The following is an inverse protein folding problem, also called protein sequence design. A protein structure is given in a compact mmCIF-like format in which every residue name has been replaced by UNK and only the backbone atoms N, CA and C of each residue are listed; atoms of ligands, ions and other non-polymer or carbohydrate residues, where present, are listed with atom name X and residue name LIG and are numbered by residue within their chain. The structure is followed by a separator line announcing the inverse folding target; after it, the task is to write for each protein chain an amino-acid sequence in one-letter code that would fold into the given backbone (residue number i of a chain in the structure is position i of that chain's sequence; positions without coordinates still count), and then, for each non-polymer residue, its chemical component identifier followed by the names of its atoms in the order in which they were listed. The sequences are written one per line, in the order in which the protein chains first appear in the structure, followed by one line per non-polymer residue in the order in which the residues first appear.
data_IF_401363010849
#
_entry.id   IF_401363010849
#
_cell.length_a   1.000
_cell.length_b   1.000
_cell.length_c   1.000
_cell.angle_alpha   90.00
_cell.angle_beta   90.00
_cell.angle_gamma   90.00
#
_symmetry.space_group_name_H-M   'P 1'
#
loop_
_entity.id
_entity.type
_entity.pdbx_description
1 polymer ?
#
# COMPACT_ATOMS: atom_id res chain seq x y z
N UNK A 1 23.09 1.70 0.10
CA UNK A 1 23.66 0.94 -1.38
C UNK A 1 25.07 0.98 -1.14
N UNK A 2 25.74 -0.54 -1.18
CA UNK A 2 26.94 -0.82 -1.12
C UNK A 2 27.21 -0.86 -2.55
N UNK A 3 28.64 -0.97 -2.62
CA UNK A 3 29.45 -0.52 -3.83
C UNK A 3 29.57 -1.78 -4.99
N UNK A 4 29.47 -2.77 -4.42
CA UNK A 4 29.13 -3.84 -5.32
C UNK A 4 27.52 -4.32 -6.08
N UNK A 5 26.83 -3.62 -5.64
CA UNK A 5 25.54 -3.65 -6.44
C UNK A 5 25.48 -2.08 -7.15
N UNK A 6 26.32 -1.35 -6.60
CA UNK A 6 26.31 -0.11 -7.72
C UNK A 6 27.32 -0.73 -8.74
N UNK A 7 28.15 -1.29 -9.06
CA UNK A 7 29.01 -2.20 -9.68
C UNK A 7 28.16 -2.98 -10.50
N UNK A 8 27.74 -4.11 -10.16
CA UNK A 8 26.38 -4.73 -10.97
C UNK A 8 25.35 -3.85 -11.63
N UNK A 9 24.93 -2.91 -11.11
CA UNK A 9 24.07 -2.09 -11.94
C UNK A 9 24.37 -1.36 -13.41
N UNK A 10 26.14 -1.40 -13.36
CA UNK A 10 26.63 -0.06 -14.26
C UNK A 10 27.27 -1.27 -15.03
N UNK A 11 27.67 -2.33 -14.80
CA UNK A 11 28.64 -3.38 -15.99
C UNK A 11 27.89 -3.96 -17.09
N UNK A 12 28.37 -4.78 -18.05
CA UNK A 12 27.32 -5.01 -18.91
C UNK A 12 26.43 -6.23 -18.86
N UNK A 13 25.50 -5.58 -18.99
CA UNK A 13 24.21 -6.75 -18.88
C UNK A 13 23.49 -6.48 -16.93
N UNK A 14 23.78 -5.36 -17.06
CA UNK A 14 23.64 -4.35 -15.41
C UNK A 14 22.06 -3.40 -16.05
N UNK A 15 20.98 -3.25 -15.31
CA UNK A 15 20.36 -2.21 -14.92
C UNK A 15 20.88 -0.96 -15.78
N UNK A 16 21.61 -0.32 -15.42
CA UNK A 16 22.30 0.64 -15.61
C UNK A 16 23.43 0.58 -16.53
N UNK A 17 23.62 -0.69 -17.64
CA UNK A 17 24.81 -1.04 -18.23
C UNK A 17 25.19 0.84 -19.29
N UNK A 18 26.27 0.92 -18.59
CA UNK A 18 27.00 1.90 -19.89
C UNK A 18 26.56 3.52 -18.88
N UNK A 19 25.88 3.47 -18.24
CA UNK A 19 25.74 4.74 -17.56
C UNK A 19 27.04 5.19 -16.38
N UNK A 20 27.16 6.29 -16.08
CA UNK A 20 28.06 6.89 -14.91
C UNK A 20 27.48 6.87 -14.05
N UNK A 21 26.97 6.90 -12.88
CA UNK A 21 26.53 6.89 -11.52
C UNK A 21 27.70 8.36 -11.05
N UNK A 22 27.00 9.40 -11.04
CA UNK A 22 27.60 10.55 -10.15
C UNK A 22 27.80 10.91 -8.53
N UNK A 23 26.54 10.54 -8.00
CA UNK A 23 26.39 10.72 -7.11
C UNK A 23 25.26 10.07 -6.34
N UNK A 24 25.28 8.63 -4.90
CA UNK A 24 24.63 8.35 -4.09
C UNK A 24 23.75 9.14 -3.31
N UNK A 25 22.57 9.63 -2.68
CA UNK A 25 22.68 10.11 -2.01
C UNK A 25 21.11 9.38 -0.58
N UNK A 26 21.69 8.79 0.66
CA UNK A 26 20.73 7.95 1.01
C UNK A 26 19.28 8.68 1.09
N UNK A 27 18.28 8.35 1.09
CA UNK A 27 17.00 8.64 0.84
C UNK A 27 16.43 8.32 2.47
N UNK A 28 15.85 9.16 3.60
CA UNK A 28 15.25 9.06 4.76
C UNK A 28 13.70 8.55 4.51
N UNK A 29 13.07 7.87 5.36
CA UNK A 29 11.61 7.39 5.72
C UNK A 29 11.47 6.31 5.01
N UNK A 30 12.33 5.00 4.62
CA UNK A 30 11.90 3.51 4.46
C UNK A 30 12.23 2.99 5.78
N UNK A 31 11.24 2.27 6.58
CA UNK A 31 11.23 1.14 7.85
C UNK A 31 11.93 0.01 7.19
N UNK A 32 12.24 -0.36 6.54
CA UNK A 32 12.67 -2.01 5.62
C UNK A 32 13.58 -2.02 5.21
N UNK A 33 13.96 -0.79 3.78
CA UNK A 33 14.70 -1.47 3.18
C UNK A 33 15.72 0.03 2.82
N UNK A 34 17.12 -0.26 2.63
CA UNK A 34 17.76 0.64 1.76
C UNK A 34 17.08 1.66 1.27
N UNK A 35 16.99 2.72 1.27
CA UNK A 35 16.88 3.59 0.12
C UNK A 35 17.62 4.93 -0.47
N UNK A 36 18.18 5.12 -1.68
CA UNK A 36 19.02 6.05 -2.23
C UNK A 36 18.56 6.50 -3.55
N UNK A 37 18.65 7.85 -3.78
CA UNK A 37 19.13 8.60 -5.08
C UNK A 37 20.07 8.37 -5.63
N UNK A 38 19.95 8.14 -6.74
CA UNK A 38 20.83 7.48 -7.46
C UNK A 38 20.89 9.25 -8.66
N UNK A 39 22.39 10.24 -8.80
CA UNK A 39 22.20 10.65 -9.86
C UNK A 39 23.46 10.47 -10.90
N UNK A 40 22.71 10.27 -12.11
CA UNK A 40 23.05 9.92 -13.39
C UNK A 40 23.65 11.19 -14.47
N UNK A 41 24.98 10.96 -14.85
CA UNK A 41 25.80 11.91 -15.74
C UNK A 41 24.93 12.20 -16.42
N UNK A 42 24.43 11.74 -17.57
CA UNK A 42 23.28 12.25 -18.42
C UNK A 42 22.22 12.84 -17.87
N UNK A 43 22.18 13.83 -16.04
CA UNK A 43 21.23 14.02 -15.74
C UNK A 43 19.89 13.29 -15.27
N UNK A 44 19.74 11.98 -15.51
CA UNK A 44 18.84 11.52 -14.78
C UNK A 44 18.78 10.87 -13.55
N UNK A 45 17.80 10.83 -12.31
CA UNK A 45 17.80 10.89 -11.37
C UNK A 45 16.90 9.45 -11.15
N UNK A 46 17.49 8.83 -10.19
CA UNK A 46 16.44 7.52 -9.69
C UNK A 46 16.32 7.55 -8.23
N UNK A 47 14.95 6.76 -8.16
CA UNK A 47 14.97 6.18 -6.72
C UNK A 47 15.54 4.67 -6.76
N UNK A 48 16.40 4.08 -5.97
CA UNK A 48 16.75 2.85 -5.44
C UNK A 48 16.64 2.16 -4.22
N UNK A 49 15.75 0.82 -4.28
CA UNK A 49 15.27 0.61 -3.37
C UNK A 49 16.65 -0.90 -3.42
N UNK A 50 17.51 -0.62 -2.07
CA UNK A 50 18.09 -2.16 -1.84
C UNK A 50 18.37 -3.25 -0.82
N UNK A 51 18.55 -4.39 -1.00
CA UNK A 51 18.39 -4.97 0.04
C UNK A 51 19.26 -6.23 -0.10
N UNK A 52 19.09 -7.08 1.22
CA UNK A 52 19.91 -8.08 0.88
C UNK A 52 19.48 -9.63 -0.32
N UNK A 53 19.73 -10.60 -0.70
CA UNK A 53 18.96 -11.45 -1.51
C UNK A 53 17.62 -11.57 -1.57
N UNK A 54 17.20 -11.98 0.16
CA UNK A 54 15.46 -12.21 0.93
C UNK A 54 15.09 -10.79 0.25
N UNK A 55 15.44 -9.82 -0.20
CA UNK A 55 14.51 -8.74 -0.12
C UNK A 55 14.28 -8.89 -2.04
N UNK A 56 14.64 -9.77 -2.49
CA UNK A 56 14.27 -10.14 -4.20
C UNK A 56 12.82 -10.42 -4.56
N UNK A 57 11.95 -11.12 -3.42
CA UNK A 57 10.37 -11.23 -3.90
C UNK A 57 9.75 -9.83 -2.68
N UNK A 58 10.05 -9.22 -2.01
CA UNK A 58 9.42 -8.21 -1.44
C UNK A 58 9.31 -6.89 -2.79
N UNK A 59 10.36 -6.93 -3.64
CA UNK A 59 10.65 -6.12 -4.59
C UNK A 59 9.92 -6.57 -5.84
N UNK A 60 9.82 -7.91 -6.25
CA UNK A 60 9.22 -8.29 -7.14
C UNK A 60 7.61 -7.66 -7.54
N UNK A 61 6.98 -8.54 -5.43
CA UNK A 61 5.24 -8.17 -4.99
C UNK A 61 5.17 -6.47 -5.40
N UNK A 62 6.57 -5.63 -4.93
CA UNK A 62 5.93 -4.00 -4.97
C UNK A 62 6.21 -3.31 -6.81
N UNK A 63 7.12 -4.39 -7.08
CA UNK A 63 7.46 -3.73 -8.75
C UNK A 63 5.56 -4.18 -9.69
N UNK A 64 5.12 -5.59 -9.00
CA UNK A 64 3.90 -5.69 -9.81
C UNK A 64 2.41 -4.86 -9.14
N UNK A 65 2.83 -4.66 -7.97
CA UNK A 65 1.82 -3.20 -7.47
C UNK A 65 2.32 -2.29 -8.25
N UNK A 66 2.95 -1.70 -8.04
CA UNK A 66 3.32 -0.09 -8.64
C UNK A 66 2.88 -0.31 -10.45
N UNK A 67 3.16 -1.65 -10.85
CA UNK A 67 2.37 -1.34 -12.24
C UNK A 67 1.33 -1.84 -12.75
N UNK A 68 0.30 -2.79 -11.91
CA UNK A 68 -0.95 -2.39 -11.53
C UNK A 68 -1.58 -1.20 -11.34
N UNK A 69 -1.11 -0.82 -10.48
CA UNK A 69 -1.56 0.47 -10.23
C UNK A 69 -1.59 1.86 -11.37
N UNK A 70 -0.12 2.19 -11.86
CA UNK A 70 0.47 2.50 -13.00
C UNK A 70 -0.52 2.66 -14.25
N UNK A 71 -0.89 1.32 -14.33
CA UNK A 71 -1.97 1.08 -16.13
C UNK A 71 -3.45 1.06 -15.38
N UNK A 72 -3.84 1.68 -14.07
CA UNK A 72 -5.27 2.51 -14.15
C UNK A 72 -4.81 3.72 -13.56
N UNK A 73 -4.04 4.33 -13.25
CA UNK A 73 -3.93 5.56 -13.11
C UNK A 73 -4.32 6.90 -14.10
N UNK A 74 -4.54 7.93 -14.11
CA UNK A 74 -4.61 8.88 -14.86
C UNK A 74 -3.39 9.94 -14.91
N UNK A 75 -2.55 9.91 -15.41
CA UNK A 75 -0.99 9.86 -15.76
C UNK A 75 -1.45 11.66 -15.44
N UNK A 76 -2.10 12.66 -15.81
CA UNK A 76 -2.86 14.13 -15.75
C UNK A 76 -2.47 14.41 -14.70
N UNK A 77 -3.26 13.52 -13.46
CA UNK A 77 -3.49 13.92 -12.36
C UNK A 77 -2.67 12.83 -11.45
N UNK A 78 -2.44 11.84 -11.45
CA UNK A 78 -1.82 11.26 -10.82
C UNK A 78 -0.92 10.40 -11.25
N UNK A 79 0.70 10.21 -10.70
CA UNK A 79 2.05 9.65 -10.99
C UNK A 79 2.34 8.67 -10.27
N UNK A 80 1.95 7.41 -10.64
CA UNK A 80 2.64 6.13 -10.04
C UNK A 80 3.96 5.74 -10.89
N UNK A 81 4.67 5.96 -10.01
CA UNK A 81 5.96 5.38 -10.55
C UNK A 81 6.18 3.82 -10.91
N UNK A 82 6.29 3.84 -12.40
CA UNK A 82 6.51 2.53 -13.12
C UNK A 82 8.03 2.28 -12.80
N UNK A 83 8.26 0.13 -12.28
CA UNK A 83 9.35 0.40 -12.21
C UNK A 83 10.44 0.12 -13.47
N UNK A 84 11.44 0.68 -13.73
CA UNK A 84 12.46 1.12 -14.58
C UNK A 84 13.34 -0.39 -14.62
N UNK A 85 13.64 -1.32 -13.36
CA UNK A 85 14.38 -2.78 -13.38
C UNK A 85 13.95 -3.00 -12.26
N UNK A 86 14.13 -4.21 -12.23
CA UNK A 86 14.26 -5.25 -10.75
C UNK A 86 15.31 -5.98 -11.24
N UNK A 87 16.50 -5.83 -10.24
CA UNK A 87 17.91 -6.71 -10.60
C UNK A 87 18.04 -7.38 -9.33
N UNK A 88 18.42 -8.85 -9.35
CA UNK A 88 19.07 -10.35 -8.48
C UNK A 88 20.32 -9.68 -8.88
N UNK A 89 21.44 -9.52 -8.35
CA UNK A 89 22.83 -9.55 -8.07
C UNK A 89 23.34 -10.29 -7.03
N UNK A 90 24.62 -10.89 -7.16
CA UNK A 90 25.03 -11.74 -6.00
C UNK A 90 25.26 -11.09 -4.22
N UNK A 91 25.10 -9.83 -5.00
CA UNK A 91 25.16 -8.75 -3.41
C UNK A 91 23.98 -8.58 -2.84
N UNK A 92 23.07 -8.94 -3.59
CA UNK A 92 21.69 -8.74 -2.80
C UNK A 92 20.69 -8.19 -4.35
N UNK A 93 19.30 -7.44 -4.03
CA UNK A 93 18.39 -7.00 -5.12
C UNK A 93 18.63 -5.45 -5.10
N UNK A 94 17.94 -4.67 -6.05
CA UNK A 94 17.64 -3.32 -6.19
C UNK A 94 16.45 -3.23 -7.11
N UNK A 95 15.82 -2.65 -6.51
CA UNK A 95 14.21 -2.08 -7.80
C UNK A 95 14.67 -0.51 -8.03
N UNK A 96 15.09 -0.45 -8.94
CA UNK A 96 15.11 1.28 -9.72
C UNK A 96 13.78 1.19 -9.97
N UNK A 97 12.99 2.81 -9.59
CA UNK A 97 12.10 3.75 -9.83
C UNK A 97 12.55 4.77 -10.32
N UNK A 98 11.77 6.14 -11.01
CA UNK A 98 11.80 7.33 -11.61
C UNK A 98 11.98 7.79 -10.19
N UNK A 99 12.66 8.65 -10.32
CA UNK A 99 12.84 9.95 -8.82
C UNK A 99 11.28 11.08 -8.89
N UNK A 100 10.59 10.90 -7.69
CA UNK A 100 9.54 11.72 -7.41
C UNK A 100 10.21 12.92 -6.91
N UNK A 101 10.34 14.32 -7.47
CA UNK A 101 10.11 15.44 -7.17
C UNK A 101 8.96 15.95 -5.85
N UNK A 102 8.66 15.11 -4.69
CA UNK A 102 8.13 16.03 -3.83
C UNK A 102 7.69 17.37 -3.15
N UNK A 103 7.13 18.25 -3.35
CA UNK A 103 7.43 19.55 -3.22
C UNK A 103 6.29 20.30 -2.94
N UNK A 104 4.98 19.79 -3.77
CA UNK A 104 3.77 19.99 -3.65
C UNK A 104 3.13 20.09 -2.64
N UNK A 105 2.23 20.51 -2.29
CA UNK A 105 0.93 20.75 -1.70
C UNK A 105 -0.16 20.98 -1.43
N UNK A 106 -0.95 21.06 -2.43
CA UNK A 106 -2.29 20.90 -2.85
C UNK A 106 -2.61 19.39 -3.32
N UNK A 107 -3.43 19.16 -2.33
CA UNK A 107 -3.65 17.54 -2.44
C UNK A 107 -4.65 17.03 -2.94
N UNK A 108 -5.24 18.39 -4.03
CA UNK A 108 -6.43 18.31 -4.48
C UNK A 108 -6.37 16.64 -6.35
N UNK A 109 -5.61 17.28 -6.66
CA UNK A 109 -5.17 17.07 -8.08
C UNK A 109 -4.90 15.39 -7.57
N UNK A 110 -4.07 14.90 -6.17
CA UNK A 110 -3.89 13.97 -5.80
C UNK A 110 -5.52 13.05 -5.15
N UNK A 111 -6.51 13.23 -4.84
CA UNK A 111 -7.48 13.31 -4.34
C UNK A 111 -8.42 13.03 -5.90
N UNK A 112 -8.34 13.77 -6.46
CA UNK A 112 -9.10 13.41 -8.28
C UNK A 112 -8.28 11.61 -8.56
N UNK A 113 -6.74 12.10 -8.72
CA UNK A 113 -6.35 11.01 -9.18
C UNK A 113 -6.83 9.36 -8.36
N UNK A 114 -6.65 9.22 -7.58
CA UNK A 114 -7.16 8.42 -6.56
C UNK A 114 -8.36 7.87 -6.49
N UNK A 115 -9.31 8.90 -7.02
CA UNK A 115 -10.64 8.38 -7.27
C UNK A 115 -10.72 8.06 -8.51
N UNK A 116 -10.22 8.11 -9.46
CA UNK A 116 -10.10 7.60 -11.02
C UNK A 116 -9.39 6.32 -10.95
N UNK A 117 -8.77 6.34 -10.50
CA UNK A 117 -7.81 5.61 -10.34
C UNK A 117 -9.23 4.41 -9.77
N UNK A 118 -9.77 4.34 -8.60
CA UNK A 118 -10.31 3.57 -8.18
C UNK A 118 -11.89 3.41 -9.34
N UNK A 119 -11.97 4.17 -9.64
CA UNK A 119 -13.04 4.18 -10.60
C UNK A 119 -13.16 3.39 -12.24
N UNK A 120 -11.64 3.48 -12.52
CA UNK A 120 -10.94 2.87 -13.63
C UNK A 120 -10.97 1.79 -13.91
N UNK A 121 -10.29 1.32 -12.61
CA UNK A 121 -10.01 -0.42 -12.10
C UNK A 121 -11.58 -0.73 -11.99
N UNK A 122 -11.93 -0.25 -10.99
CA UNK A 122 -13.96 -1.02 -10.79
C UNK A 122 -14.35 -1.78 -11.92
N UNK A 123 -14.19 -0.43 -13.24
CA UNK A 123 -14.86 -0.64 -14.50
C UNK A 123 -14.29 -1.84 -14.94
N UNK A 124 -13.22 -2.69 -14.68
CA UNK A 124 -12.36 -3.44 -15.46
C UNK A 124 -11.97 -4.38 -14.56
N UNK A 125 -12.79 -4.41 -12.81
CA UNK A 125 -12.24 -5.29 -12.13
C UNK A 125 -12.81 -6.75 -12.39
N UNK A 126 -12.27 -8.03 -11.97
CA UNK A 126 -11.84 -9.10 -12.22
C UNK A 126 -13.19 -9.76 -11.61
N UNK A 127 -14.14 -9.13 -10.93
CA UNK A 127 -15.76 -9.19 -10.67
C UNK A 127 -15.35 -10.13 -9.21
N UNK A 128 -14.46 -10.29 -8.33
CA UNK A 128 -13.61 -10.64 -7.25
C UNK A 128 -12.25 -10.35 -6.08
N UNK A 129 -12.86 -10.44 -5.26
CA UNK A 129 -11.27 -9.61 -4.22
C UNK A 129 -10.74 -9.99 -3.91
N UNK A 130 -9.87 -9.82 -4.07
CA UNK A 130 -8.03 -10.16 -3.40
C UNK A 130 -6.90 -10.45 -4.28
N UNK A 131 -5.74 -10.99 -4.39
CA UNK A 131 -4.75 -10.87 -5.63
C UNK A 131 -4.35 -12.23 -5.68
N UNK A 132 -3.93 -12.33 -7.30
CA UNK A 132 -3.34 -13.71 -7.47
C UNK A 132 -1.82 -14.55 -6.49
N UNK A 133 -1.09 -13.81 -5.78
CA UNK A 133 -0.46 -14.06 -4.83
C UNK A 133 -0.05 -13.78 -3.81
N UNK A 134 0.33 -14.58 -3.12
CA UNK A 134 1.21 -14.06 -1.67
C UNK A 134 2.22 -12.68 -1.79
N UNK A 135 1.92 -11.67 -0.64
CA UNK A 135 2.26 -9.87 -0.92
C UNK A 135 2.80 -9.99 0.53
N UNK A 136 3.49 -8.86 1.00
CA UNK A 136 3.78 -8.01 1.56
C UNK A 136 2.78 -6.78 2.41
N UNK A 137 2.65 -6.74 3.38
CA UNK A 137 2.32 -5.00 3.79
C UNK A 137 3.26 -4.29 4.93
N UNK A 138 4.45 -3.50 4.24
CA UNK A 138 5.63 -3.39 5.08
C UNK A 138 6.33 -4.70 4.89
N UNK A 139 6.95 -5.21 6.09
CA UNK A 139 7.46 -6.50 5.99
C UNK A 139 6.45 -7.46 6.48
N UNK A 140 5.39 -7.51 7.25
CA UNK A 140 4.17 -8.24 7.13
C UNK A 140 3.73 -9.37 5.97
N UNK A 141 3.12 -10.10 6.55
CA UNK A 141 2.89 -11.08 5.19
C UNK A 141 1.42 -10.45 5.21
N UNK A 142 0.63 -10.42 3.55
CA UNK A 142 -0.23 -10.05 2.94
C UNK A 142 -0.91 -11.54 2.19
N UNK A 143 -1.68 -12.38 2.98
CA UNK A 143 -2.06 -13.66 1.82
C UNK A 143 -2.58 -13.45 0.67
N UNK A 144 -2.38 -13.91 -0.43
CA UNK A 144 -2.90 -13.50 -1.95
C UNK A 144 -4.26 -14.84 -1.82
N UNK A 145 -4.72 -15.12 -2.30
CA UNK A 145 -6.23 -15.74 -3.36
C UNK A 145 -7.19 -14.99 -3.24
N UNK A 146 -8.04 -15.60 -3.71
CA UNK A 146 -9.26 -14.90 -4.27
C UNK A 146 -10.62 -15.47 -3.67
N UNK A 147 -11.54 -14.64 -3.29
CA UNK A 147 -13.43 -14.81 -2.91
C UNK A 147 -14.36 -13.62 -3.59
N UNK A 148 -15.27 -13.71 -3.71
CA UNK A 148 -16.23 -13.77 -4.15
C UNK A 148 -17.08 -12.93 -3.76
N UNK A 149 -16.94 -13.09 -2.37
CA UNK A 149 -17.77 -12.05 -1.51
C UNK A 149 -16.42 -11.20 -0.64
N UNK A 150 -16.69 -9.77 -0.42
CA UNK A 150 -16.37 -8.81 -0.03
C UNK A 150 -15.60 -9.02 1.63
N UNK A 151 -16.72 -9.60 2.39
CA UNK A 151 -16.56 -10.15 3.90
C UNK A 151 -15.78 -11.09 3.73
N UNK A 152 -16.10 -11.83 3.38
CA UNK A 152 -14.89 -13.45 3.47
C UNK A 152 -13.53 -12.77 3.00
N UNK A 153 -13.73 -12.28 1.50
CA UNK A 153 -12.02 -11.68 1.62
C UNK A 153 -11.17 -11.04 2.72
N UNK A 154 -11.97 -10.03 3.23
CA UNK A 154 -11.52 -8.98 4.27
C UNK A 154 -11.32 -9.50 5.74
N UNK A 155 -12.00 -10.94 5.71
CA UNK A 155 -11.61 -11.80 7.08
C UNK A 155 -10.88 -12.78 6.63
N UNK A 156 -11.05 -13.65 5.93
CA UNK A 156 -9.97 -14.60 5.83
C UNK A 156 -8.84 -13.90 5.42
N UNK A 157 -8.25 -12.87 4.66
CA UNK A 157 -7.49 -12.84 3.56
C UNK A 157 -6.49 -11.76 4.33
N UNK A 158 -7.09 -10.69 5.50
CA UNK A 158 -6.52 -9.89 6.31
C UNK A 158 -7.14 -9.68 7.70
N UNK A 159 -7.94 -10.18 8.59
CA UNK A 159 -7.85 -9.82 9.73
C UNK A 159 -8.07 -11.48 9.84
N UNK A 160 -7.85 -12.47 10.15
CA UNK A 160 -7.35 -13.64 10.47
C UNK A 160 -6.23 -14.36 10.44
N UNK A 161 -5.24 -13.58 9.40
CA UNK A 161 -3.56 -13.65 9.33
C UNK A 161 -3.30 -12.86 10.57
N UNK A 162 -3.39 -11.96 10.50
CA UNK A 162 -3.02 -10.99 12.13
C UNK A 162 -3.69 -10.76 12.97
N UNK A 163 -4.71 -11.67 13.24
CA UNK A 163 -5.00 -11.88 14.79
C UNK A 163 -4.27 -13.28 14.92
N UNK A 164 -3.85 -14.30 14.32
CA UNK A 164 -3.17 -15.38 14.15
C UNK A 164 -1.78 -15.12 14.57
N UNK A 165 -0.87 -14.34 14.02
CA UNK A 165 0.50 -13.31 14.22
C UNK A 165 0.56 -12.92 15.76
N UNK A 166 -0.87 -11.55 16.09
CA UNK A 166 -0.50 -11.45 17.26
C UNK A 166 -1.02 -12.37 18.25
N UNK A 167 -1.52 -13.69 17.82
CA UNK A 167 -1.47 -14.55 19.33
C UNK A 167 -2.75 -13.97 20.14
N UNK A 168 -2.39 -13.54 21.03
CA UNK A 168 -3.28 -12.93 22.31
C UNK A 168 -3.79 -11.37 21.82
N UNK A 169 -5.04 -11.38 21.30
CA UNK A 169 -5.78 -10.28 20.92
C UNK A 169 -6.41 -9.73 22.03
N UNK A 170 -6.52 -10.20 23.63
CA UNK A 170 -7.51 -10.00 24.63
C UNK A 170 -9.13 -9.96 24.61
N UNK A 171 -9.17 -10.74 23.55
CA UNK A 171 -10.65 -11.21 23.53
C UNK A 171 -10.54 -13.30 23.23
N UNK A 172 -12.01 -13.74 24.13
CA UNK A 172 -11.93 -15.16 24.16
C UNK A 172 -12.13 -15.26 22.51
N UNK A 173 -12.21 -16.40 22.36
CA UNK A 173 -11.91 -17.30 21.08
C UNK A 173 -13.34 -17.30 20.07
N UNK A 174 -14.43 -17.45 20.85
CA UNK A 174 -15.64 -17.99 20.34
C UNK A 174 -16.12 -16.74 20.34
N UNK A 175 -15.84 -15.27 21.54
CA UNK A 175 -16.53 -13.57 21.36
C UNK A 175 -15.73 -13.54 20.06
N UNK A 176 -14.50 -13.59 19.42
CA UNK A 176 -13.86 -12.89 18.33
C UNK A 176 -14.45 -14.03 16.85
N UNK A 177 -14.73 -15.20 17.17
CA UNK A 177 -15.57 -15.68 16.02
C UNK A 177 -16.55 -15.11 15.68
N UNK A 178 -17.12 -14.48 16.76
CA UNK A 178 -18.48 -13.94 16.68
C UNK A 178 -18.36 -12.41 15.95
N UNK A 179 -17.74 -12.23 16.45
CA UNK A 179 -17.21 -10.64 15.62
C UNK A 179 -17.09 -10.93 14.55
N UNK A 180 -15.89 -11.71 14.11
CA UNK A 180 -15.53 -11.88 12.64
C UNK A 180 -16.76 -12.68 11.40
N UNK A 181 -17.84 -12.86 12.22
CA UNK A 181 -19.09 -13.55 11.61
C UNK A 181 -19.58 -12.24 11.36
N UNK A 182 -20.23 -11.18 12.35
CA UNK A 182 -20.77 -9.93 12.09
C UNK A 182 -19.87 -9.04 11.08
N UNK A 183 -18.48 -8.71 10.99
CA UNK A 183 -17.80 -8.16 10.51
C UNK A 183 -18.21 -8.52 8.92
N UNK A 184 -17.94 -9.97 8.44
CA UNK A 184 -18.25 -10.73 7.48
C UNK A 184 -19.43 -10.25 6.38
N UNK A 185 -20.58 -10.37 7.38
CA UNK A 185 -22.50 -10.18 6.90
C UNK A 185 -22.18 -8.35 6.61
N UNK A 186 -21.97 -8.06 7.90
CA UNK A 186 -21.68 -5.93 7.52
C UNK A 186 -20.89 -5.72 6.48
N UNK A 187 -20.28 -6.26 5.94
CA UNK A 187 -19.35 -5.98 4.43
C UNK A 187 -19.69 -5.87 3.35
N UNK A 188 -20.17 -7.41 3.40
CA UNK A 188 -21.18 -8.20 2.19
C UNK A 188 -22.33 -7.62 2.13
N UNK A 189 -22.86 -6.75 3.19
CA UNK A 189 -24.69 -5.89 3.18
C UNK A 189 -24.55 -4.59 2.50
N UNK A 190 -23.04 -4.58 2.29
CA UNK A 190 -23.08 -2.71 1.55
C UNK A 190 -22.65 -2.71 0.20
N UNK A 191 -22.21 -4.07 -0.32
CA UNK A 191 -22.42 -3.84 -1.93
C UNK A 191 -20.78 -3.80 -2.70
N UNK A 192 -19.87 -3.95 -1.84
CA UNK A 192 -18.61 -3.23 -2.54
C UNK A 192 -18.22 -4.01 -3.49
N UNK A 193 -17.75 -2.75 -4.88
CA UNK A 193 -17.01 -3.33 -5.89
C UNK A 193 -15.52 -3.36 -5.63
N UNK A 194 -15.29 -4.39 -6.39
CA UNK A 194 -13.73 -4.36 -6.77
C UNK A 194 -13.04 -3.30 -7.56
N UNK A 195 -12.30 -2.76 -6.88
CA UNK A 195 -11.43 -1.32 -7.48
C UNK A 195 -10.03 -1.80 -6.83
N UNK A 196 -9.04 -1.32 -7.13
CA UNK A 196 -7.48 -1.34 -6.95
C UNK A 196 -7.17 -0.70 -6.43
N UNK A 197 -6.67 -0.94 -4.70
CA UNK A 197 -6.53 -0.15 -4.15
C UNK A 197 -5.13 -0.59 -3.83
N UNK A 198 -4.43 0.90 -3.06
CA UNK A 198 -3.07 1.13 -2.96
C UNK A 198 -2.59 0.17 -1.36
N UNK A 199 -3.49 -0.19 -1.07
CA UNK A 199 -3.38 -1.15 0.92
C UNK A 199 -3.17 -0.67 1.61
N UNK A 200 -1.83 0.30 1.26
CA UNK A 200 -1.29 0.90 2.39
C UNK A 200 -1.18 2.43 2.55
N UNK A 201 -2.18 3.31 2.09
CA UNK A 201 -2.36 4.71 1.94
C UNK A 201 -2.42 5.37 3.13
N UNK A 202 -1.12 5.58 3.56
CA UNK A 202 -0.94 7.00 4.59
C UNK A 202 -0.20 7.82 4.04
N UNK A 203 0.18 8.83 4.83
CA UNK A 203 0.75 10.67 4.54
C UNK A 203 2.36 9.72 4.33
N UNK A 204 3.08 8.77 4.64
CA UNK A 204 4.32 8.27 3.99
C UNK A 204 4.60 8.03 2.65
N UNK A 205 3.34 7.50 2.32
CA UNK A 205 3.16 6.79 0.73
C UNK A 205 2.48 7.44 -0.39
N UNK A 206 2.32 8.87 0.21
CA UNK A 206 1.93 9.97 -0.98
C UNK A 206 2.36 11.03 -0.74
N UNK A 207 2.07 11.70 -1.86
CA UNK A 207 2.84 13.28 -2.44
C UNK A 207 2.09 14.18 -3.23
N UNK A 208 2.54 15.46 -3.25
CA UNK A 208 2.47 15.83 -4.89
C UNK A 208 3.53 16.36 -5.26
N UNK A 209 3.98 16.18 -6.48
CA UNK A 209 4.78 16.18 -7.24
C UNK A 209 4.54 17.94 -7.38
N UNK A 210 6.39 18.72 -7.63
CA UNK A 210 6.64 19.71 -7.55
C UNK A 210 5.92 20.56 -9.38
N UNK A 211 5.28 19.57 -10.01
CA UNK A 211 4.21 20.06 -10.96
C UNK A 211 2.65 19.94 -10.78
N UNK A 212 2.77 19.48 -9.72
CA UNK A 212 0.81 19.71 -9.14
C UNK A 212 0.61 18.50 -9.23
N UNK A 213 0.63 17.68 -9.80
CA UNK A 213 -0.06 16.09 -9.69
C UNK A 213 0.53 15.07 -8.38
N UNK A 214 -0.25 14.80 -8.38
CA UNK A 214 -0.33 13.56 -7.11
C UNK A 214 0.56 12.45 -7.29
N UNK A 215 0.81 11.51 -6.56
CA UNK A 215 1.65 10.86 -6.73
C UNK A 215 1.55 9.90 -5.18
N UNK A 216 1.57 8.24 -5.61
CA UNK A 216 1.53 7.31 -4.26
C UNK A 216 2.41 6.10 -4.92
N UNK A 217 3.01 5.39 -3.67
CA UNK A 217 4.35 4.95 -3.90
C UNK A 217 4.02 4.06 -2.59
N UNK A 218 5.12 2.30 -2.46
CA UNK A 218 5.52 1.81 -1.69
C UNK A 218 4.08 1.13 -1.39
N UNK A 219 3.39 0.66 -2.15
CA UNK A 219 1.93 0.05 -2.78
C UNK A 219 1.97 -1.43 -1.95
N UNK A 220 0.82 -2.16 -1.01
CA UNK A 220 0.59 -3.58 -0.78
C UNK A 220 -0.87 -3.36 -1.56
N UNK A 221 -0.63 -3.81 -2.91
CA UNK A 221 -2.17 -3.16 -3.94
C UNK A 221 -2.46 -5.04 -4.04
N UNK A 222 -4.02 -4.41 -4.00
CA UNK A 222 -5.16 -5.96 -4.41
C UNK A 222 -6.27 -5.35 -4.43
N UNK A 223 -7.43 -6.24 -4.98
CA UNK A 223 -8.72 -5.79 -5.48
C UNK A 223 -9.65 -5.86 -3.71
N UNK A 224 -9.75 -4.45 -3.89
CA UNK A 224 -10.57 -4.55 -2.50
C UNK A 224 -11.97 -3.76 -2.96
N UNK A 225 -12.94 -3.46 -1.41
CA UNK A 225 -13.36 -2.34 -1.28
C UNK A 225 -12.38 -0.77 -1.51
N UNK A 226 -12.78 0.61 -2.15
CA UNK A 226 -12.30 1.80 -2.64
C UNK A 226 -12.03 2.07 -0.71
N UNK A 227 -12.95 2.30 0.00
CA UNK A 227 -12.81 2.78 1.61
C UNK A 227 -11.39 2.15 2.51
N UNK A 228 -10.85 0.90 1.66
CA UNK A 228 -9.90 0.34 2.50
C UNK A 228 -9.11 1.49 2.45
N UNK A 229 -8.76 2.19 1.32
CA UNK A 229 -7.51 3.58 1.06
C UNK A 229 -7.99 4.34 1.88
N UNK A 230 -9.31 5.04 1.67
CA UNK A 230 -9.95 5.85 2.38
C UNK A 230 -9.83 5.93 4.57
N UNK A 231 -10.12 4.62 4.36
CA UNK A 231 -9.82 4.27 5.91
C UNK A 231 -8.56 4.58 6.39
N UNK A 232 -7.01 3.91 6.04
CA UNK A 232 -5.98 4.46 5.74
C UNK A 232 -5.54 5.95 5.98
N UNK A 233 -6.61 6.47 4.95
CA UNK A 233 -5.60 8.00 4.90
C UNK A 233 -6.18 8.67 6.08
N UNK A 234 -6.89 8.31 7.02
CA UNK A 234 -7.79 8.66 8.44
C UNK A 234 -6.81 8.53 9.37
N UNK A 235 -6.40 7.40 9.75
CA UNK A 235 -5.43 6.37 10.47
C UNK A 235 -4.33 7.28 11.41
N UNK A 236 -3.05 7.58 10.04
CA UNK A 236 -2.40 8.16 10.92
C UNK A 236 -1.87 9.76 10.14
N UNK A 237 -3.09 9.96 9.58
CA UNK A 237 -2.89 11.74 9.00
C UNK A 237 -1.99 11.53 7.82
N UNK A 238 -1.76 12.86 7.42
CA UNK A 238 -0.92 13.35 6.09
C UNK A 238 -2.28 13.65 4.67
N UNK A 239 -3.14 13.31 5.41
CA UNK A 239 -4.40 14.05 4.13
C UNK A 239 -5.20 14.95 4.34
N UNK A 240 -5.28 15.91 3.50
CA UNK A 240 -6.04 17.49 3.65
C UNK A 240 -7.37 17.26 3.71
N UNK A 241 -8.78 18.10 3.93
CA UNK A 241 -9.81 18.50 3.44
C UNK A 241 -9.84 18.20 2.33
N UNK A 242 -9.30 18.80 1.71
CA UNK A 242 -9.04 19.60 0.23
C UNK A 242 -9.10 17.92 -0.86
N UNK A 243 -8.18 16.83 -0.21
CA UNK A 243 -7.92 15.77 -0.72
C UNK A 243 -9.05 15.10 -0.76
N UNK A 244 -9.93 14.88 0.72
CA UNK A 244 -11.57 14.14 0.73
C UNK A 244 -12.35 14.89 -0.19
N UNK A 245 -12.59 16.05 -0.27
CA UNK A 245 -13.35 16.91 -0.93
C UNK A 245 -13.33 16.70 -2.47
N UNK A 246 -11.88 16.79 -3.11
CA UNK A 246 -11.84 16.16 -4.52
C UNK A 246 -11.62 14.85 -4.98
N UNK A 247 -11.61 13.72 -3.95
CA UNK A 247 -12.18 12.70 -3.99
C UNK A 247 -13.92 12.14 -3.85
N UNK A 248 -14.32 13.18 -3.18
CA UNK A 248 -15.64 12.47 -2.85
C UNK A 248 -16.31 13.44 -4.55
N UNK A 249 -15.44 14.62 -4.67
CA UNK A 249 -16.30 14.93 -5.82
C UNK A 249 -16.66 13.71 -6.79
N UNK A 250 -15.97 13.47 -7.19
CA UNK A 250 -15.91 11.92 -8.28
C UNK A 250 -16.58 10.70 -8.08
N UNK A 251 -16.09 10.34 -6.77
CA UNK A 251 -16.80 8.93 -5.66
C UNK A 251 -17.59 9.22 -4.78
N UNK A 252 -18.79 9.87 -4.61
CA UNK A 252 -19.23 10.26 -3.04
C UNK A 252 -19.08 9.09 -1.72
N UNK A 253 -18.97 9.35 -0.75
CA UNK A 253 -18.80 8.45 0.15
C UNK A 253 -20.30 7.66 0.24
N UNK A 254 -20.64 6.44 0.75
CA UNK A 254 -21.44 5.50 1.20
C UNK A 254 -22.27 5.32 2.24
N UNK A 255 -23.17 5.23 2.20
CA UNK A 255 -24.03 5.08 3.62
C UNK A 255 -23.19 4.27 4.43
N UNK A 256 -23.10 4.44 6.02
CA UNK A 256 -22.27 3.43 6.89
C UNK A 256 -20.74 3.38 6.67
N UNK A 257 -20.37 4.72 5.69
CA UNK A 257 -18.78 4.47 5.53
C UNK A 257 -17.50 4.99 6.81
N UNK A 258 -18.50 5.86 7.85
CA UNK A 258 -17.78 6.02 9.16
C UNK A 258 -17.50 4.75 9.70
N UNK A 259 -18.85 3.96 9.98
CA UNK A 259 -18.38 2.92 10.47
C UNK A 259 -18.07 1.47 10.19
N UNK A 260 -17.68 1.59 8.64
CA UNK A 260 -16.67 0.40 8.17
C UNK A 260 -15.53 0.74 8.51
N UNK A 261 -14.86 2.64 8.65
CA UNK A 261 -13.22 2.82 8.65
C UNK A 261 -12.51 2.19 9.74
N UNK A 262 -13.94 2.02 11.01
CA UNK A 262 -13.38 1.56 11.99
C UNK A 262 -13.03 -0.01 11.89
N UNK A 263 -13.72 -0.85 10.98
CA UNK A 263 -13.32 -1.97 10.79
C UNK A 263 -11.85 -2.78 9.91
N UNK A 264 -11.56 -1.30 8.61
CA UNK A 264 -10.57 -1.61 7.72
C UNK A 264 -9.48 -1.22 8.69
N UNK A 265 -9.39 0.16 9.50
CA UNK A 265 -8.25 0.79 10.22
C UNK A 265 -7.93 -0.41 11.07
N UNK A 266 -8.69 -1.44 11.52
CA UNK A 266 -8.22 -2.99 12.53
C UNK A 266 -7.52 -3.73 11.99
N UNK A 267 -7.66 -3.66 10.29
CA UNK A 267 -5.79 -4.72 9.80
C UNK A 267 -5.02 -3.69 9.85
N UNK A 268 -5.10 -2.54 9.75
CA UNK A 268 -3.55 -1.83 9.61
C UNK A 268 -2.86 -1.68 10.98
N UNK A 269 -4.12 -1.40 11.96
CA UNK A 269 -3.33 -1.50 13.77
C UNK A 269 -3.05 -2.74 13.82
N UNK A 270 -3.58 -4.16 13.43
CA UNK A 270 -2.91 -5.22 13.93
C UNK A 270 -2.39 -5.54 13.22
N UNK A 271 -1.30 -5.10 11.84
CA UNK A 271 -0.53 -5.10 10.90
C UNK A 271 1.01 -4.58 11.65
N UNK A 272 0.43 -3.07 12.09
CA UNK A 272 1.75 -2.24 12.80
C UNK A 272 1.72 -2.80 14.53
N UNK A 273 1.09 -3.64 14.82
CA UNK A 273 1.19 -4.62 16.17
C UNK A 273 2.00 -5.31 16.04
N UNK A 274 1.66 -6.40 14.75
CA UNK A 274 2.66 -7.54 14.41
C UNK A 274 4.02 -6.92 14.10
N UNK A 275 4.23 -5.99 13.79
CA UNK A 275 5.59 -5.37 13.06
C UNK A 275 6.62 -4.65 14.25
N UNK A 276 5.60 -3.92 15.02
CA UNK A 276 6.25 -2.92 15.72
C UNK A 276 5.96 -3.11 17.17
N UNK A 277 5.06 -3.71 17.74
CA UNK A 277 4.65 -4.19 19.08
C UNK A 277 4.11 -2.64 19.83
N UNK A 278 4.34 -2.73 21.36
CA UNK A 278 4.65 -1.27 21.72
C UNK A 278 2.92 -0.91 22.15
N UNK A 279 2.59 0.38 22.02
CA UNK A 279 1.27 0.97 22.04
C UNK A 279 0.57 0.25 20.81
N UNK A 280 0.86 -0.18 19.58
CA UNK A 280 -0.03 -0.65 18.54
C UNK A 280 -0.79 -1.80 19.05
N UNK A 281 -0.16 -2.61 20.07
CA UNK A 281 -1.08 -3.63 20.77
C UNK A 281 -2.15 -3.08 21.45
N UNK A 282 -1.95 -2.45 22.47
CA UNK A 282 -3.19 -1.49 23.07
C UNK A 282 -4.08 -1.02 22.09
N UNK A 283 -4.20 -0.06 20.90
CA UNK A 283 -4.81 0.30 19.80
C UNK A 283 -5.33 -0.72 19.25
N UNK A 284 -4.65 -2.00 18.53
CA UNK A 284 -5.62 -2.79 17.98
C UNK A 284 -6.41 -3.67 18.90
N UNK A 285 -5.92 -3.73 20.39
CA UNK A 285 -7.20 -4.53 21.68
C UNK A 285 -7.88 -3.67 21.57
N UNK A 286 -8.13 -2.29 21.63
CA UNK A 286 -9.03 -1.52 21.97
C UNK A 286 -10.01 -1.05 20.96
N UNK A 287 -9.75 -1.19 19.76
CA UNK A 287 -10.27 -1.48 18.36
C UNK A 287 -11.04 -2.40 17.96
N UNK A 288 -10.45 -3.70 18.71
CA UNK A 288 -10.95 -4.55 18.53
C UNK A 288 -12.51 -4.63 19.97
N UNK A 289 -12.59 -4.12 20.97
CA UNK A 289 -13.28 -4.11 22.05
C UNK A 289 -14.57 -3.40 21.53
N UNK A 290 -13.77 -2.32 20.66
CA UNK A 290 -15.27 -1.21 20.20
C UNK A 290 -16.00 -1.77 19.66
N UNK A 291 -15.70 -2.53 18.29
CA UNK A 291 -16.24 -3.51 17.44
C UNK A 291 -17.02 -4.56 17.97
N UNK A 292 -16.65 -5.02 18.99
CA UNK A 292 -17.07 -6.26 20.06
C UNK A 292 -18.49 -5.35 20.64
N UNK A 293 -18.49 -4.08 21.51
CA UNK A 293 -19.65 -3.56 21.84
C UNK A 293 -20.41 -2.55 21.32
N UNK A 294 -20.12 -3.00 19.80
CA UNK A 294 -21.22 -1.99 19.21
C UNK A 294 -21.99 -3.06 18.03
N UNK A 295 -21.09 -4.34 17.29
CA UNK A 295 -21.79 -4.91 16.64
C UNK A 295 -21.70 -6.69 17.30
N UNK A 296 -21.93 -6.93 18.22
CA UNK A 296 -22.41 -8.02 19.58
C UNK A 296 -23.16 -7.45 20.33
#
# INVERSE_FOLDING_TARGET
MNEQLLEGLVSPGGALAGATIEAVTPVGGGCIHQASRLQLADGRRLFAKSGGADALELFEVEAEALAALHDHADEALLLVPRPLALTCLSSGAVLLLPWMDLRGSDQQTLGRGLALLHRHSSGVSPGRFGWDRDGFIGAGPQPGGWRESWGACFVDLRLRPQLALLGDCGCPPDQLNRLLRALEAKLDDHGAVPALVHGDLWGGNAGVLSDGRGTIFDPAAWWADREVDLAMTSLFGGFSQQFVEAYQSILPARSGEAERVAIYNLYHLLNHANLFGGSYVSQARNSLKKLIQSML
#
